data_IF_544590860901
#
_entry.id   IF_544590860901
#
_cell.length_a   1.000
_cell.length_b   1.000
_cell.length_c   1.000
_cell.angle_alpha   90.00
_cell.angle_beta   90.00
_cell.angle_gamma   90.00
#
_symmetry.space_group_name_H-M   'P 1'
#
loop_
_entity.id
_entity.type
_entity.pdbx_description
1 polymer ?
#
# COMPACT_ATOMS: atom_id res chain seq x y z
N UNK A 1 18.35 -11.18 30.95
CA UNK A 1 16.75 -10.39 30.18
C UNK A 1 16.82 -9.26 29.52
N UNK A 2 17.66 -8.93 28.20
CA UNK A 2 17.30 -7.48 28.09
C UNK A 2 16.21 -7.01 27.14
N UNK A 3 15.62 -6.46 27.79
CA UNK A 3 14.28 -5.92 27.94
C UNK A 3 14.42 -4.95 26.47
N UNK A 4 13.86 -5.43 25.46
CA UNK A 4 13.73 -4.69 23.85
C UNK A 4 12.62 -3.51 24.02
N UNK A 5 13.17 -3.26 24.57
CA UNK A 5 11.96 -1.37 24.88
C UNK A 5 12.18 -0.17 24.32
N UNK A 6 13.24 -0.32 23.35
CA UNK A 6 13.37 0.69 22.48
C UNK A 6 12.00 0.67 20.98
N UNK A 7 11.35 1.99 21.06
CA UNK A 7 9.90 2.01 19.99
C UNK A 7 10.25 1.56 18.41
N UNK A 8 11.73 1.72 18.27
CA UNK A 8 12.04 1.26 17.35
C UNK A 8 12.57 -0.09 17.08
N UNK A 9 13.05 -0.93 17.75
CA UNK A 9 13.06 -2.03 17.51
C UNK A 9 11.77 -2.94 17.52
N UNK A 10 10.41 -2.37 18.01
CA UNK A 10 9.23 -3.11 18.08
C UNK A 10 8.63 -3.09 16.64
N UNK A 11 8.77 -1.68 15.94
CA UNK A 11 7.80 -1.48 15.17
C UNK A 11 8.94 -2.54 13.61
N UNK A 12 10.04 -2.14 13.63
CA UNK A 12 10.74 -2.93 12.73
C UNK A 12 11.34 -4.41 12.66
N UNK A 13 10.45 -5.07 14.05
CA UNK A 13 10.11 -6.22 13.97
C UNK A 13 8.93 -6.73 13.52
N UNK A 14 8.04 -6.26 13.43
CA UNK A 14 7.00 -6.42 12.71
C UNK A 14 6.79 -5.86 11.59
N UNK A 15 7.57 -5.07 10.99
CA UNK A 15 7.93 -4.55 10.04
C UNK A 15 8.40 -6.25 8.95
N UNK A 16 9.61 -6.39 9.86
CA UNK A 16 10.43 -7.53 9.44
C UNK A 16 9.75 -9.14 9.26
N UNK A 17 8.94 -9.31 9.78
CA UNK A 17 7.82 -10.40 9.59
C UNK A 17 6.76 -10.34 8.89
N UNK A 18 6.12 -9.00 8.37
CA UNK A 18 5.11 -9.02 7.87
C UNK A 18 5.81 -8.79 6.43
N UNK A 19 7.17 -8.46 6.19
CA UNK A 19 7.70 -8.30 4.90
C UNK A 19 8.13 -9.70 4.50
N UNK A 20 8.79 -10.60 5.17
CA UNK A 20 9.26 -12.19 5.19
C UNK A 20 7.78 -12.69 4.82
N UNK A 21 6.35 -12.92 5.58
CA UNK A 21 5.19 -13.09 4.83
C UNK A 21 4.66 -13.06 3.60
N UNK A 22 4.93 -11.54 3.24
CA UNK A 22 4.80 -10.85 2.11
C UNK A 22 5.66 -11.61 0.71
N UNK A 23 6.81 -11.98 0.99
CA UNK A 23 8.00 -12.36 0.03
C UNK A 23 7.19 -13.92 0.23
N UNK A 24 6.78 -14.76 0.87
CA UNK A 24 7.04 -16.17 1.09
C UNK A 24 5.56 -16.33 0.42
N UNK A 25 4.76 -15.33 -0.12
CA UNK A 25 3.13 -15.52 -0.65
C UNK A 25 2.35 -16.12 0.75
N UNK A 26 2.35 -15.48 1.67
CA UNK A 26 1.43 -16.40 2.87
C UNK A 26 0.16 -15.21 2.65
N UNK A 27 0.40 -13.74 2.11
CA UNK A 27 -0.58 -12.96 2.01
C UNK A 27 -1.22 -13.03 0.45
N UNK A 28 -1.84 -13.10 -0.15
CA UNK A 28 -2.55 -13.51 -1.45
C UNK A 28 -3.22 -12.46 -2.04
N UNK A 29 -4.01 -11.80 -3.32
CA UNK A 29 -4.08 -10.98 -3.42
C UNK A 29 -5.66 -10.97 -3.47
N UNK A 30 -6.23 -11.42 -2.10
CA UNK A 30 -7.15 -11.47 -0.82
C UNK A 30 -6.84 -10.00 -0.05
N UNK A 31 -5.74 -9.65 -0.19
CA UNK A 31 -5.20 -8.96 0.62
C UNK A 31 -4.53 -8.83 1.94
N UNK A 32 -3.86 -7.79 2.76
CA UNK A 32 -3.69 -8.00 3.90
C UNK A 32 -4.81 -7.91 4.80
N UNK A 33 -4.53 -8.72 6.43
CA UNK A 33 -5.46 -7.89 7.65
C UNK A 33 -6.19 -6.72 7.63
N UNK A 34 -7.04 -5.99 8.16
CA UNK A 34 -7.07 -5.05 8.58
C UNK A 34 -6.47 -4.47 9.64
N UNK A 35 -6.07 -3.28 9.60
CA UNK A 35 -4.99 -2.62 11.31
C UNK A 35 -5.21 -3.37 12.62
N UNK A 36 -6.71 -3.50 12.85
CA UNK A 36 -6.90 -3.92 14.07
C UNK A 36 -6.39 -5.57 14.12
N UNK A 37 -6.90 -6.60 12.92
CA UNK A 37 -6.64 -7.95 12.46
C UNK A 37 -4.82 -8.32 12.91
N UNK A 38 -3.97 -7.06 12.52
CA UNK A 38 -3.07 -7.06 12.48
C UNK A 38 -2.34 -6.98 14.18
N UNK A 39 -2.83 -5.94 14.98
CA UNK A 39 -3.17 -5.89 16.33
C UNK A 39 -3.41 -6.95 16.97
N UNK A 40 -4.24 -8.08 16.47
CA UNK A 40 -4.59 -8.97 17.50
C UNK A 40 -3.93 -10.00 17.39
N UNK A 41 -3.32 -10.24 16.17
CA UNK A 41 -2.46 -10.93 15.89
C UNK A 41 -1.25 -11.15 16.14
N UNK A 42 -0.55 -10.03 16.13
CA UNK A 42 0.99 -9.72 16.64
C UNK A 42 1.07 -8.97 18.22
N UNK A 43 0.05 -9.01 18.75
CA UNK A 43 -0.61 -8.16 19.93
C UNK A 43 0.24 -6.85 20.16
N UNK A 44 0.23 -6.15 19.42
CA UNK A 44 1.29 -4.79 18.78
C UNK A 44 0.30 -3.80 19.22
N UNK A 45 0.47 -2.47 19.71
CA UNK A 45 -0.50 -0.94 18.88
C UNK A 45 -0.46 -0.75 18.09
N UNK A 46 -1.33 -0.16 17.52
CA UNK A 46 -1.65 0.53 16.31
C UNK A 46 -0.67 1.16 16.33
N UNK A 47 0.23 2.32 16.27
CA UNK A 47 0.91 2.78 15.84
C UNK A 47 2.00 2.04 15.58
N UNK A 48 2.60 1.26 16.05
CA UNK A 48 3.48 -0.01 15.71
C UNK A 48 2.87 -0.58 14.10
N UNK A 49 1.67 -1.11 13.93
CA UNK A 49 1.44 -2.01 12.69
C UNK A 49 1.39 -0.66 11.91
N UNK A 50 0.99 0.65 12.05
CA UNK A 50 0.80 2.00 10.92
C UNK A 50 2.14 2.12 10.44
N UNK A 51 3.22 1.96 11.47
CA UNK A 51 4.55 2.33 11.25
C UNK A 51 5.32 1.51 10.04
N UNK A 52 5.00 -0.18 10.48
CA UNK A 52 5.33 -1.12 9.68
C UNK A 52 4.84 -1.22 8.72
N UNK A 53 3.33 -0.76 7.87
CA UNK A 53 2.51 -0.79 6.96
C UNK A 53 3.24 0.37 6.21
N UNK A 54 3.68 1.48 6.77
CA UNK A 54 4.12 2.71 6.26
C UNK A 54 5.38 1.87 5.48
N UNK A 55 6.38 1.23 5.94
CA UNK A 55 7.69 1.23 5.25
C UNK A 55 7.47 -0.02 3.74
N UNK A 56 6.54 -0.89 4.44
CA UNK A 56 6.30 -1.56 3.72
C UNK A 56 5.93 -0.91 2.06
N UNK A 57 4.79 -0.17 2.28
CA UNK A 57 4.47 0.73 0.99
C UNK A 57 5.40 1.94 0.42
N UNK A 58 6.54 2.39 1.45
CA UNK A 58 7.48 2.71 0.65
C UNK A 58 8.31 2.08 0.10
N UNK A 59 8.38 0.49 0.49
CA UNK A 59 9.17 -0.11 -0.47
C UNK A 59 8.33 -0.68 -1.44
N UNK A 60 7.25 -0.74 -1.52
CA UNK A 60 6.66 -0.46 -3.08
C UNK A 60 6.06 -2.12 -2.47
N UNK A 61 6.51 -2.66 -1.44
CA UNK A 61 5.57 -4.22 -1.26
C UNK A 61 4.47 -4.53 -1.04
N UNK A 62 3.19 -3.41 -0.94
CA UNK A 62 2.21 -2.93 -0.35
C UNK A 62 1.77 -2.26 -1.38
N UNK A 63 0.45 -1.74 -1.61
CA UNK A 63 -0.29 -1.10 -1.60
C UNK A 63 -2.08 -0.86 -1.10
N UNK A 64 -2.10 0.71 -0.70
CA UNK A 64 -3.50 1.11 -0.10
C UNK A 64 -4.60 1.38 -1.25
N UNK A 65 -5.59 0.38 -0.87
CA UNK A 65 -7.22 1.25 -1.45
C UNK A 65 -8.16 1.66 -0.48
N UNK A 66 -8.51 3.16 -1.21
CA UNK A 66 -9.95 3.29 -0.13
C UNK A 66 -10.68 2.85 -0.01
N UNK A 67 -10.70 2.18 1.23
CA UNK A 67 -12.72 1.51 1.59
C UNK A 67 -12.32 0.53 1.19
N UNK A 68 -11.44 -0.57 0.69
CA UNK A 68 -11.15 -1.74 0.31
C UNK A 68 -10.25 -2.67 1.37
N UNK A 69 -8.92 -2.06 1.04
CA UNK A 69 -7.82 -2.04 2.68
C UNK A 69 -6.83 -2.25 1.77
N UNK A 70 -5.48 -3.15 2.46
CA UNK A 70 -4.32 -3.22 2.03
C UNK A 70 -4.06 -4.20 1.34
N UNK A 71 -3.01 -4.19 0.07
CA UNK A 71 -2.88 -5.54 -0.76
C UNK A 71 -1.52 -5.45 -0.96
N UNK A 72 -1.36 -6.55 -1.53
CA UNK A 72 0.10 -6.71 -1.42
C UNK A 72 0.31 -6.54 -3.10
N UNK A 73 1.58 -5.67 -3.35
CA UNK A 73 2.07 -5.60 -4.76
C UNK A 73 2.67 -6.77 -5.28
N UNK A 74 2.13 -7.31 -6.45
CA UNK A 74 2.57 -8.57 -7.15
C UNK A 74 4.17 -8.16 -7.51
N UNK A 75 5.04 -9.24 -7.64
CA UNK A 75 6.21 -9.44 -8.16
C UNK A 75 6.37 -8.90 -9.59
N UNK A 76 7.31 -7.74 -9.69
CA UNK A 76 6.53 -7.80 -11.39
C UNK A 76 7.73 -8.64 -11.90
N UNK A 77 7.98 -9.82 -11.46
CA UNK A 77 9.47 -10.65 -12.54
C UNK A 77 8.74 -11.86 -12.39
N UNK A 78 7.70 -12.29 -12.44
CA UNK A 78 7.35 -13.92 -12.99
C UNK A 78 5.91 -13.43 -14.04
N UNK A 79 5.40 -12.34 -14.53
CA UNK A 79 4.86 -12.22 -15.84
C UNK A 79 5.46 -11.72 -17.32
N UNK A 80 5.87 -12.45 -17.93
CA UNK A 80 6.35 -12.31 -19.01
C UNK A 80 5.04 -12.19 -19.75
N UNK A 81 4.39 -12.25 -19.49
CA UNK A 81 2.63 -11.29 -19.79
C UNK A 81 1.97 -11.15 -18.93
N UNK A 82 0.90 -9.85 -19.04
CA UNK A 82 -0.10 -9.80 -17.92
C UNK A 82 0.44 -8.46 -17.47
N UNK A 83 0.82 -7.14 -17.96
CA UNK A 83 0.26 -6.12 -18.05
C UNK A 83 -1.44 -6.38 -18.66
N UNK A 84 -2.58 -6.32 -18.25
CA UNK A 84 -4.08 -5.88 -19.08
C UNK A 84 -4.45 -4.52 -18.62
N UNK A 85 -4.48 -3.12 -18.40
CA UNK A 85 -5.26 -2.53 -18.32
C UNK A 85 -5.54 -1.69 -17.18
N UNK A 86 -4.93 -1.26 -16.14
CA UNK A 86 -4.98 -0.86 -14.82
C UNK A 86 -5.00 0.42 -14.89
N UNK A 87 -3.91 0.74 -15.68
CA UNK A 87 -3.36 2.01 -16.02
C UNK A 87 -4.01 3.38 -16.50
N UNK A 88 -5.09 2.89 -16.96
CA UNK A 88 -6.21 4.32 -17.70
C UNK A 88 -7.48 4.34 -16.66
N UNK A 89 -7.74 4.59 -15.22
CA UNK A 89 -8.44 5.13 -14.72
C UNK A 89 -7.85 6.64 -13.74
N UNK A 90 -6.58 7.47 -13.89
CA UNK A 90 -5.97 8.18 -13.38
C UNK A 90 -6.23 9.08 -14.69
N UNK A 91 -6.40 9.14 -15.74
CA UNK A 91 -7.13 10.17 -16.44
C UNK A 91 -7.92 11.39 -15.72
N UNK A 92 -7.60 12.41 -15.43
CA UNK A 92 -8.65 13.06 -14.42
C UNK A 92 -9.71 13.51 -15.15
N UNK A 93 -10.70 13.64 -14.20
CA UNK A 93 -12.42 13.84 -14.54
C UNK A 93 -12.35 15.36 -15.46
N UNK A 94 -12.82 15.02 -16.19
CA UNK A 94 -13.57 16.31 -17.32
C UNK A 94 -13.93 17.41 -16.06
N UNK A 95 -13.37 19.08 -16.00
CA UNK A 95 -14.52 20.02 -16.17
C UNK A 95 -14.75 20.75 -17.34
N UNK A 96 -15.98 20.48 -17.92
CA UNK A 96 -16.44 21.04 -18.62
C UNK A 96 -17.06 22.31 -18.96
N UNK A 97 -16.65 22.62 -20.57
CA UNK A 97 -17.21 23.92 -21.09
C UNK A 97 -17.05 25.11 -19.65
N UNK A 98 -16.13 26.19 -20.57
CA UNK A 98 -16.91 27.37 -20.43
C UNK A 98 -16.42 28.19 -22.02
N UNK A 99 -17.44 28.45 -22.08
CA UNK A 99 -17.87 28.94 -23.94
C UNK A 99 -16.81 30.83 -24.18
N UNK A 100 -16.52 31.04 -25.33
CA UNK A 100 -16.13 32.02 -26.08
C UNK A 100 -15.16 33.06 -25.58
N UNK A 101 -14.21 33.73 -26.22
CA UNK A 101 -14.53 34.72 -27.28
C UNK A 101 -13.17 34.71 -28.42
N UNK A 102 -13.16 34.87 -29.57
CA UNK A 102 -11.95 35.37 -30.55
C UNK A 102 -12.01 36.68 -30.01
N UNK A 103 -10.73 37.01 -29.93
CA UNK A 103 -9.71 38.88 -29.92
C UNK A 103 -9.68 38.73 -31.61
N UNK A 104 -10.31 39.27 -32.59
CA UNK A 104 -9.61 39.06 -33.99
C UNK A 104 -8.70 40.62 -33.74
N UNK A 105 -7.66 40.39 -34.79
CA UNK A 105 -6.84 41.62 -35.44
C UNK A 105 -7.78 43.22 -35.24
N UNK A 106 -6.86 43.79 -34.81
CA UNK A 106 -6.22 45.28 -35.76
C UNK A 106 -5.00 45.27 -35.02
#
# INVERSE_FOLDING_TARGET
>A
MGNQSSPMLRYHRIYLVLRQKILNGVYDVSGLPPEFGLMEQDRVARVTVRRALAELHKEGLIYRRPGQGTFVTPPAASSRWAAPGWKRCWAMPSHSRRSAQPKSRR
#
